data_IF_016069932595
#
_entry.id   IF_016069932595
#
_cell.length_a   1.000
_cell.length_b   1.000
_cell.length_c   1.000
_cell.angle_alpha   90.00
_cell.angle_beta   90.00
_cell.angle_gamma   90.00
#
_symmetry.space_group_name_H-M   'P 1'
#
loop_
_entity.id
_entity.type
_entity.pdbx_description
1 polymer ?
#
# COMPACT_ATOMS: atom_id res chain seq x y z
N UNK A 1 -4.36 20.80 -7.43
CA UNK A 1 -3.19 21.19 -6.90
C UNK A 1 -3.25 22.38 -5.85
N UNK A 2 -2.44 21.78 -4.95
CA UNK A 2 -1.63 23.16 -3.70
C UNK A 2 -1.30 23.98 -4.72
N UNK A 3 -1.07 25.02 -4.97
CA UNK A 3 -0.58 26.10 -5.12
C UNK A 3 0.55 26.16 -4.46
N UNK A 4 1.88 25.63 -5.04
CA UNK A 4 2.54 25.69 -3.93
C UNK A 4 3.71 27.04 -4.19
N UNK A 5 3.34 28.23 -3.22
CA UNK A 5 3.93 29.44 -3.66
C UNK A 5 5.23 29.36 -3.13
N UNK A 6 6.01 29.89 -4.23
CA UNK A 6 7.56 30.13 -3.65
C UNK A 6 8.46 29.87 -3.76
N UNK A 7 9.09 28.76 -2.93
CA UNK A 7 10.24 28.06 -2.89
C UNK A 7 10.22 26.93 -3.15
N UNK A 8 9.06 25.77 -2.89
CA UNK A 8 9.38 24.55 -2.57
C UNK A 8 9.43 24.02 -4.15
N UNK A 9 10.54 23.45 -4.33
CA UNK A 9 11.49 22.62 -5.57
C UNK A 9 11.40 21.31 -5.08
N UNK A 10 10.36 20.50 -6.39
CA UNK A 10 10.66 19.04 -6.43
C UNK A 10 12.40 18.82 -6.43
N UNK A 11 12.82 18.09 -5.97
CA UNK A 11 14.44 17.50 -5.45
C UNK A 11 14.29 15.87 -5.80
N UNK A 12 15.27 15.92 -6.90
CA UNK A 12 15.06 14.49 -7.33
C UNK A 12 16.46 13.59 -6.36
N UNK A 13 16.21 13.20 -5.44
CA UNK A 13 17.04 12.07 -4.53
C UNK A 13 18.20 11.12 -5.61
N UNK A 14 19.64 11.26 -4.86
CA UNK A 14 20.69 10.36 -6.05
C UNK A 14 20.47 8.69 -5.59
N UNK A 15 19.33 8.07 -5.08
CA UNK A 15 19.00 7.28 -4.84
C UNK A 15 18.03 6.45 -5.49
N UNK A 16 17.74 5.17 -5.92
CA UNK A 16 16.57 4.22 -6.37
C UNK A 16 16.23 3.52 -5.48
N UNK A 17 15.08 2.77 -5.85
CA UNK A 17 14.28 1.72 -4.84
C UNK A 17 14.14 1.01 -5.93
N UNK A 18 14.33 -0.58 -5.76
CA UNK A 18 14.30 -1.38 -7.20
C UNK A 18 12.32 -2.33 -6.08
N UNK A 19 11.89 -2.33 -7.34
CA UNK A 19 10.42 -3.05 -6.87
C UNK A 19 9.99 -3.94 -7.79
N UNK A 20 10.20 -5.41 -7.27
CA UNK A 20 10.11 -6.44 -8.01
C UNK A 20 8.68 -6.58 -8.46
N UNK A 21 8.58 -7.44 -9.64
CA UNK A 21 7.50 -7.37 -10.58
C UNK A 21 7.78 -8.91 -10.70
N UNK A 22 6.84 -9.85 -11.08
CA UNK A 22 6.64 -11.84 -11.37
C UNK A 22 7.83 -11.25 -12.22
N UNK A 23 7.80 -10.49 -13.69
CA UNK A 23 8.22 -10.69 -15.06
C UNK A 23 9.44 -9.75 -14.84
N UNK A 24 9.86 -8.40 -14.32
CA UNK A 24 10.41 -7.39 -14.74
C UNK A 24 10.87 -6.36 -12.67
N UNK A 25 11.56 -5.61 -13.18
CA UNK A 25 11.19 -5.11 -11.60
C UNK A 25 11.67 -3.64 -12.25
N UNK A 26 11.02 -2.71 -11.71
CA UNK A 26 10.84 -0.92 -11.77
C UNK A 26 12.25 -0.29 -11.07
N UNK A 27 12.63 0.76 -11.47
CA UNK A 27 13.79 1.20 -10.66
C UNK A 27 13.07 2.74 -10.47
N UNK A 28 11.97 2.59 -8.83
CA UNK A 28 11.49 3.75 -8.54
C UNK A 28 12.36 4.90 -7.91
N UNK A 29 12.20 6.05 -8.20
CA UNK A 29 13.21 7.47 -8.27
C UNK A 29 12.47 8.64 -7.22
N UNK A 30 12.48 8.83 -6.41
CA UNK A 30 12.71 9.23 -5.41
C UNK A 30 12.23 11.12 -5.64
N UNK A 31 11.34 12.03 -5.51
CA UNK A 31 11.62 13.51 -5.54
C UNK A 31 10.95 13.88 -4.20
N UNK A 32 11.56 14.58 -3.25
CA UNK A 32 11.26 15.31 -2.37
C UNK A 32 10.52 16.48 -2.55
N UNK A 33 9.20 17.45 -2.23
CA UNK A 33 8.56 18.40 -1.75
C UNK A 33 8.97 18.99 -0.42
N UNK A 34 9.19 19.71 0.18
CA UNK A 34 9.09 20.63 1.30
C UNK A 34 7.73 21.20 1.07
N UNK A 35 7.16 20.88 2.63
CA UNK A 35 5.53 21.82 2.77
C UNK A 35 5.87 22.33 4.15
N UNK A 36 5.50 24.23 3.54
CA UNK A 36 6.29 24.72 5.29
C UNK A 36 4.44 25.12 5.70
N UNK A 37 4.93 24.75 7.02
CA UNK A 37 4.21 25.16 8.25
C UNK A 37 3.54 26.64 7.69
N UNK A 38 2.64 26.92 8.68
CA UNK A 38 1.92 27.90 8.59
C UNK A 38 2.79 28.85 9.51
N UNK A 39 3.09 28.74 10.69
CA UNK A 39 3.95 29.47 11.60
C UNK A 39 5.63 28.86 11.49
N UNK A 40 6.22 27.95 11.27
CA UNK A 40 7.61 27.54 11.65
C UNK A 40 7.75 25.67 11.22
N UNK A 41 8.78 25.65 10.49
CA UNK A 41 8.62 24.14 10.56
C UNK A 41 8.15 24.00 8.47
N UNK A 42 8.89 22.68 8.63
CA UNK A 42 8.51 21.89 7.23
C UNK A 42 8.40 20.77 7.10
N UNK A 43 7.01 20.17 6.55
CA UNK A 43 7.26 18.68 6.12
C UNK A 43 7.68 18.28 5.25
N UNK A 44 7.87 17.14 4.20
CA UNK A 44 8.51 16.61 3.54
C UNK A 44 7.49 15.73 2.60
N UNK A 45 7.45 16.05 1.41
CA UNK A 45 6.33 14.85 0.85
C UNK A 45 7.18 13.85 0.09
N UNK A 46 6.99 13.06 0.00
CA UNK A 46 8.03 11.67 -1.19
C UNK A 46 6.63 11.43 -2.10
N UNK A 47 7.51 11.55 -3.27
CA UNK A 47 6.85 11.41 -4.46
C UNK A 47 7.75 10.13 -5.53
N UNK A 48 7.17 9.51 -5.50
CA UNK A 48 7.81 8.20 -6.99
C UNK A 48 7.46 8.52 -8.04
N UNK A 49 8.41 8.00 -8.63
CA UNK A 49 8.27 8.30 -10.17
C UNK A 49 9.05 7.36 -10.67
N UNK A 50 8.92 6.75 -12.04
CA UNK A 50 9.89 5.59 -12.61
C UNK A 50 10.53 6.69 -13.96
N UNK A 51 11.50 6.65 -14.56
CA UNK A 51 12.12 7.19 -15.31
C UNK A 51 12.06 6.63 -16.90
N UNK A 52 11.10 5.80 -17.08
CA UNK A 52 10.59 4.94 -18.61
C UNK A 52 9.09 5.45 -18.62
N UNK A 53 8.61 6.16 -18.04
CA UNK A 53 7.22 6.80 -18.32
C UNK A 53 7.18 7.54 -19.74
N UNK A 54 6.43 7.20 -20.40
CA UNK A 54 6.55 7.92 -22.37
C UNK A 54 4.88 8.40 -22.49
N UNK A 55 4.52 9.70 -22.43
CA UNK A 55 3.61 10.06 -22.44
C UNK A 55 3.25 10.41 -23.89
N UNK A 56 4.15 9.70 -24.86
CA UNK A 56 3.83 9.54 -26.24
C UNK A 56 2.89 8.94 -26.85
N UNK A 57 2.54 7.60 -25.67
CA UNK A 57 1.93 6.53 -25.82
C UNK A 57 0.37 7.14 -25.46
N UNK A 58 -0.17 7.94 -25.27
CA UNK A 58 -1.12 8.81 -25.17
C UNK A 58 -1.44 9.39 -26.46
N UNK A 59 -3.04 9.11 -27.14
CA UNK A 59 -3.03 10.29 -28.52
C UNK A 59 -2.98 11.93 -28.00
N UNK A 60 -3.27 12.29 -28.78
CA UNK A 60 -3.80 13.92 -28.68
C UNK A 60 -5.04 13.87 -28.34
N UNK A 61 -5.53 14.54 -27.69
CA UNK A 61 -7.00 14.34 -27.10
C UNK A 61 -7.48 13.32 -26.62
N UNK A 62 -7.19 12.39 -26.40
CA UNK A 62 -7.43 11.33 -25.32
C UNK A 62 -6.99 11.03 -24.44
N UNK A 63 -7.76 10.27 -23.42
CA UNK A 63 -6.92 9.55 -22.31
C UNK A 63 -6.71 8.53 -22.18
N UNK A 64 -7.22 7.40 -23.58
CA UNK A 64 -7.02 5.80 -23.50
C UNK A 64 -5.58 5.62 -24.08
N UNK A 65 -5.16 4.83 -23.86
CA UNK A 65 -3.25 4.41 -23.90
C UNK A 65 -3.73 2.59 -23.79
N UNK A 66 -2.35 1.98 -24.37
CA UNK A 66 -2.11 0.46 -23.43
C UNK A 66 -1.94 0.40 -22.88
N UNK A 67 -2.54 -0.01 -21.35
CA UNK A 67 -2.49 -0.52 -20.21
C UNK A 67 -1.45 -1.62 -19.94
N UNK A 68 -1.30 -2.25 -20.96
CA UNK A 68 -0.34 -3.57 -20.68
C UNK A 68 1.15 -2.90 -20.74
N UNK A 69 1.45 -1.85 -21.25
CA UNK A 69 2.94 -1.33 -21.42
C UNK A 69 3.44 -0.76 -19.86
N UNK A 70 2.92 -1.47 -18.75
CA UNK A 70 3.15 -1.13 -17.89
C UNK A 70 4.75 -0.25 -17.48
N UNK A 71 5.75 -0.49 -18.12
CA UNK A 71 7.17 -0.42 -17.73
C UNK A 71 7.09 1.45 -18.76
N UNK A 72 5.74 1.60 -19.50
CA UNK A 72 6.07 3.24 -19.67
C UNK A 72 4.39 3.66 -19.50
N UNK A 73 3.30 2.97 -18.38
CA UNK A 73 2.40 3.75 -17.71
C UNK A 73 2.25 4.12 -16.71
N UNK A 74 3.33 3.11 -15.85
CA UNK A 74 2.61 3.02 -14.75
C UNK A 74 2.70 4.19 -13.72
N UNK A 75 3.42 4.94 -14.12
CA UNK A 75 2.62 6.60 -12.98
C UNK A 75 2.16 7.39 -14.10
N UNK A 76 2.01 7.53 -15.13
CA UNK A 76 0.95 8.57 -16.41
C UNK A 76 -0.23 8.90 -16.10
N UNK A 77 -0.87 7.97 -15.13
CA UNK A 77 -2.13 8.47 -14.65
C UNK A 77 -1.93 7.92 -13.14
N UNK A 78 -2.85 8.78 -12.57
CA UNK A 78 -3.03 8.49 -11.10
C UNK A 78 -4.50 7.62 -10.70
N UNK A 79 -5.51 7.84 -11.44
CA UNK A 79 -6.63 6.44 -11.56
C UNK A 79 -6.90 6.27 -12.85
N UNK A 80 -5.73 5.23 -13.30
CA UNK A 80 -6.73 4.60 -14.90
C UNK A 80 -7.79 4.03 -15.06
N UNK A 81 -8.60 4.22 -16.13
CA UNK A 81 -9.56 3.07 -16.24
C UNK A 81 -9.51 1.72 -15.77
N UNK A 82 -10.34 1.46 -14.77
CA UNK A 82 -10.45 -0.34 -14.45
C UNK A 82 -11.99 -0.84 -14.77
N UNK A 83 -12.29 -0.47 -15.57
CA UNK A 83 -13.70 -1.32 -16.14
C UNK A 83 -12.84 -2.58 -16.95
N UNK A 84 -12.20 -2.76 -17.18
CA UNK A 84 -11.40 -4.07 -17.71
C UNK A 84 -10.62 -4.62 -16.84
N UNK A 85 -10.13 -6.00 -17.26
CA UNK A 85 -8.80 -6.51 -16.37
C UNK A 85 -7.61 -6.31 -16.59
N UNK A 86 -7.06 -5.72 -17.53
CA UNK A 86 -6.02 -5.31 -17.91
C UNK A 86 -5.53 -3.29 -16.77
N UNK A 87 -7.06 -2.69 -17.20
CA UNK A 87 -6.89 -1.22 -16.00
C UNK A 87 -6.81 -1.84 -14.32
N UNK A 88 -7.19 -3.10 -14.06
CA UNK A 88 -7.62 -3.81 -12.52
C UNK A 88 -6.12 -4.42 -12.15
N UNK A 89 -5.70 -4.89 -13.59
CA UNK A 89 -4.21 -5.11 -13.30
C UNK A 89 -2.98 -4.04 -12.84
N UNK A 90 -2.87 -3.08 -13.87
CA UNK A 90 -2.66 -1.56 -13.77
C UNK A 90 -2.29 -1.06 -12.40
N UNK A 91 -3.68 -0.89 -11.94
CA UNK A 91 -3.84 -0.75 -10.83
C UNK A 91 -3.25 -1.36 -9.46
N UNK A 92 -3.41 -2.67 -9.50
CA UNK A 92 -2.47 -3.62 -8.65
C UNK A 92 -1.13 -2.92 -8.66
N UNK A 93 -0.80 -3.02 -10.20
CA UNK A 93 1.10 -2.54 -10.32
C UNK A 93 1.02 -1.50 -9.92
N UNK A 94 0.24 -0.08 -9.81
CA UNK A 94 0.52 1.12 -9.50
C UNK A 94 0.74 1.25 -7.79
N UNK A 95 -0.32 0.53 -7.00
CA UNK A 95 -0.76 0.52 -5.38
C UNK A 95 0.95 -0.23 -5.00
N UNK A 96 1.02 -1.34 -5.95
CA UNK A 96 2.31 -1.81 -5.24
C UNK A 96 3.94 -1.48 -5.02
N UNK A 97 3.64 -0.50 -5.95
CA UNK A 97 4.99 0.32 -6.99
C UNK A 97 4.89 1.24 -5.69
N UNK A 98 3.88 2.15 -5.65
CA UNK A 98 3.93 3.17 -4.61
C UNK A 98 4.07 2.87 -2.85
N UNK A 99 3.53 1.42 -2.68
CA UNK A 99 3.68 0.80 -1.43
C UNK A 99 5.09 0.40 -0.90
N UNK A 100 6.09 -0.31 -1.87
CA UNK A 100 6.99 -1.04 -1.75
C UNK A 100 8.43 0.07 -2.02
N UNK A 101 8.23 1.24 -2.64
CA UNK A 101 8.92 2.65 -2.78
C UNK A 101 8.86 3.05 -0.95
N UNK A 102 7.60 3.25 -1.11
CA UNK A 102 7.49 4.21 0.49
C UNK A 102 8.08 3.22 1.91
N UNK A 103 7.77 2.11 1.60
CA UNK A 103 8.35 0.88 2.89
C UNK A 103 10.00 0.88 2.69
N UNK A 104 10.67 0.50 1.28
CA UNK A 104 11.89 0.58 1.20
C UNK A 104 13.16 2.15 1.81
N UNK A 105 11.75 2.90 1.12
CA UNK A 105 12.44 4.49 2.11
C UNK A 105 12.33 4.98 3.35
N UNK A 106 11.00 3.91 4.26
CA UNK A 106 11.27 4.11 5.58
C UNK A 106 12.15 3.49 6.23
N UNK A 107 12.92 2.12 5.77
CA UNK A 107 13.54 1.01 6.52
C UNK A 107 14.69 1.88 6.39
N UNK A 108 15.19 2.39 5.28
CA UNK A 108 16.24 3.49 5.10
C UNK A 108 16.17 4.27 5.73
N UNK A 109 15.59 4.86 5.82
CA UNK A 109 15.99 6.06 7.23
C UNK A 109 16.05 5.93 8.36
N UNK A 110 15.42 4.92 8.80
CA UNK A 110 15.77 4.18 9.83
C UNK A 110 16.70 3.64 9.89
N UNK A 111 17.44 2.67 9.07
CA UNK A 111 18.52 2.53 9.34
C UNK A 111 20.01 3.60 8.75
N UNK A 112 19.80 4.65 8.28
CA UNK A 112 20.61 5.51 8.28
C UNK A 112 20.45 6.57 9.65
N UNK A 113 19.48 6.62 10.21
CA UNK A 113 19.29 6.97 11.53
C UNK A 113 19.79 5.96 12.91
N UNK A 114 20.32 4.67 12.35
CA UNK A 114 20.82 3.63 13.61
C UNK A 114 19.65 3.10 14.34
N UNK A 115 18.17 3.17 14.11
CA UNK A 115 17.28 2.81 14.70
C UNK A 115 17.25 1.27 14.15
N UNK A 116 17.05 0.59 15.87
CA UNK A 116 16.92 -0.95 15.86
C UNK A 116 15.19 -1.22 14.69
N UNK A 117 15.24 -2.04 14.20
CA UNK A 117 14.44 -2.31 13.14
C UNK A 117 13.28 -3.50 14.29
N UNK A 118 13.80 -4.21 14.89
CA UNK A 118 13.05 -4.76 15.71
C UNK A 118 12.12 -4.22 16.73
N UNK A 119 11.58 -2.62 16.48
CA UNK A 119 11.32 -1.61 17.30
C UNK A 119 11.07 -0.62 16.37
N UNK A 120 10.57 -0.74 15.36
CA UNK A 120 10.27 0.15 14.19
C UNK A 120 9.47 0.86 14.83
N UNK A 121 7.87 0.38 15.48
CA UNK A 121 7.34 1.04 15.94
C UNK A 121 7.16 1.72 17.03
N UNK A 122 8.79 1.89 17.59
CA UNK A 122 9.15 3.31 18.55
C UNK A 122 9.05 4.71 17.36
N UNK A 123 9.29 4.55 16.78
CA UNK A 123 9.72 5.11 15.79
C UNK A 123 8.66 5.85 14.60
N UNK A 124 8.28 4.80 14.18
CA UNK A 124 7.66 4.96 12.73
C UNK A 124 5.82 4.93 12.98
N UNK A 125 5.30 5.64 12.90
CA UNK A 125 3.58 4.80 12.41
C UNK A 125 3.16 4.70 11.01
N UNK A 126 2.91 3.86 10.04
CA UNK A 126 2.12 3.57 8.81
C UNK A 126 0.57 3.78 9.22
N UNK A 127 0.28 5.26 8.18
CA UNK A 127 -0.98 4.94 8.30
C UNK A 127 -1.69 4.49 6.87
N UNK A 128 -2.33 3.24 7.00
CA UNK A 128 -2.80 2.97 5.86
C UNK A 128 -4.26 3.87 5.54
N UNK A 129 -4.25 4.93 4.29
CA UNK A 129 -5.89 5.47 4.17
C UNK A 129 -6.32 5.04 3.35
N UNK A 130 -7.29 4.37 3.49
CA UNK A 130 -7.59 3.18 2.75
C UNK A 130 -7.37 2.15 2.37
N UNK A 131 -8.10 1.50 1.42
CA UNK A 131 -7.57 0.07 1.20
C UNK A 131 -5.68 -0.12 -0.15
N UNK A 132 -6.42 1.31 -0.65
CA UNK A 132 -5.50 1.04 -1.71
C UNK A 132 -3.80 1.10 -0.99
N UNK A 133 -3.52 1.27 -0.33
CA UNK A 133 -1.75 1.01 0.41
C UNK A 133 -1.97 -0.47 1.11
N UNK A 134 -2.81 -0.85 1.18
CA UNK A 134 -2.94 -2.30 1.94
C UNK A 134 -1.88 -3.22 2.08
N UNK A 135 -1.08 -3.54 0.94
CA UNK A 135 -0.31 -4.59 0.26
C UNK A 135 1.29 -4.11 1.25
N UNK A 136 1.27 -2.61 2.14
CA UNK A 136 2.44 -2.59 2.80
C UNK A 136 2.62 -3.35 4.05
N UNK A 137 1.71 -3.79 4.65
CA UNK A 137 1.61 -4.94 5.71
C UNK A 137 2.54 -6.28 4.90
N UNK A 138 2.14 -7.14 3.97
CA UNK A 138 2.73 -7.76 3.58
C UNK A 138 4.34 -7.89 3.14
N UNK A 139 4.39 -6.31 2.10
CA UNK A 139 5.46 -5.49 1.75
C UNK A 139 6.64 -5.57 2.97
N UNK A 140 6.22 -5.12 3.60
CA UNK A 140 7.20 -4.58 4.69
C UNK A 140 7.40 -6.15 6.02
N UNK A 141 6.76 -7.41 5.78
CA UNK A 141 6.69 -8.33 6.33
C UNK A 141 8.24 -9.06 5.73
N UNK A 142 7.97 -8.91 4.47
CA UNK A 142 9.11 -9.57 3.03
C UNK A 142 10.30 -8.60 3.52
N UNK A 143 10.42 -7.11 3.46
CA UNK A 143 11.39 -6.38 3.10
C UNK A 143 12.18 -6.62 4.84
N UNK A 144 11.35 -7.09 5.89
CA UNK A 144 12.21 -7.51 7.10
C UNK A 144 12.44 -8.67 7.03
N UNK A 145 11.98 -9.61 6.30
CA UNK A 145 12.80 -11.19 6.36
C UNK A 145 13.95 -10.99 5.09
N UNK A 146 13.61 -10.01 4.63
CA UNK A 146 15.23 -10.20 3.54
C UNK A 146 16.27 -9.70 4.23
N UNK A 147 15.90 -8.56 5.64
CA UNK A 147 17.17 -8.53 6.80
C UNK A 147 17.14 -9.29 7.64
N UNK A 148 16.58 -10.91 7.95
CA UNK A 148 16.67 -11.61 9.11
C UNK A 148 15.99 -11.70 10.11
N UNK A 149 15.10 -11.26 9.21
CA UNK A 149 13.48 -11.30 10.84
C UNK A 149 13.01 -12.83 10.03
N UNK A 150 12.33 -13.48 11.25
CA UNK A 150 11.87 -14.24 11.42
C UNK A 150 10.41 -13.79 10.92
N UNK A 151 9.65 -14.71 10.47
CA UNK A 151 8.08 -14.43 10.06
C UNK A 151 7.12 -13.81 11.27
N UNK A 152 7.15 -14.65 12.68
CA UNK A 152 6.93 -13.64 13.80
C UNK A 152 7.33 -12.58 14.15
N UNK A 153 8.20 -12.21 14.24
CA UNK A 153 9.15 -10.94 14.34
C UNK A 153 8.51 -9.80 13.44
N UNK A 154 8.63 -10.36 12.19
CA UNK A 154 8.55 -9.20 11.11
C UNK A 154 6.92 -9.34 11.22
N UNK A 155 5.69 -10.28 11.43
CA UNK A 155 4.55 -10.15 11.58
C UNK A 155 4.14 -9.09 13.04
N UNK A 156 4.98 -9.13 14.09
CA UNK A 156 5.18 -8.48 15.43
C UNK A 156 5.09 -7.13 15.40
N UNK A 157 6.29 -6.96 14.66
CA UNK A 157 6.84 -5.45 14.03
C UNK A 157 6.16 -4.70 13.26
N UNK A 158 5.22 -5.26 12.52
CA UNK A 158 4.52 -4.66 11.29
C UNK A 158 3.23 -4.43 11.64
N UNK A 159 2.20 -5.48 12.73
CA UNK A 159 1.15 -4.75 13.80
C UNK A 159 1.00 -3.90 13.74
N UNK A 160 2.63 -3.89 14.83
CA UNK A 160 2.75 -2.64 16.19
C UNK A 160 2.76 -1.38 15.50
N UNK A 161 3.49 -1.27 14.09
CA UNK A 161 3.77 -0.35 13.00
C UNK A 161 2.48 0.66 12.23
N UNK A 162 1.68 -0.37 11.55
CA UNK A 162 0.11 -0.40 10.81
C UNK A 162 -0.74 0.20 11.78
N UNK A 163 -1.02 1.43 10.71
CA UNK A 163 -2.70 1.77 11.55
C UNK A 163 -3.91 2.00 10.43
N UNK A 164 -4.70 1.60 10.19
CA UNK A 164 -5.73 1.77 9.06
C UNK A 164 -6.98 2.75 9.62
N UNK A 165 -7.32 3.48 8.71
CA UNK A 165 -8.45 4.52 8.36
C UNK A 165 -9.21 4.41 7.11
N UNK A 166 -10.25 3.61 7.46
CA UNK A 166 -11.39 3.54 6.77
C UNK A 166 -11.93 5.10 6.07
N UNK A 167 -12.03 5.09 4.34
CA UNK A 167 -12.70 5.65 3.78
C UNK A 167 -13.82 5.29 3.17
N UNK A 168 -14.06 3.97 2.97
CA UNK A 168 -15.29 3.60 2.23
C UNK A 168 -16.40 3.34 3.09
N UNK A 169 -17.45 3.21 2.78
CA UNK A 169 -18.98 3.11 3.04
C UNK A 169 -19.24 1.74 2.99
N UNK A 170 -19.83 1.60 1.62
CA UNK A 170 -20.00 0.58 0.54
C UNK A 170 -19.27 -0.74 1.12
N UNK A 171 -19.72 -1.58 0.76
CA UNK A 171 -19.19 -2.97 1.23
C UNK A 171 -18.69 -3.63 -0.18
N UNK A 172 -19.61 -3.10 -1.57
CA UNK A 172 -19.08 -3.11 -2.65
C UNK A 172 -17.81 -2.73 -3.16
N UNK A 173 -17.61 -1.49 -2.71
CA UNK A 173 -16.46 -0.69 -2.44
C UNK A 173 -14.66 -1.16 -1.99
N UNK A 174 -15.01 -1.70 -0.91
CA UNK A 174 -13.95 -2.21 -0.06
C UNK A 174 -13.20 -3.61 -1.71
N UNK A 175 -11.79 -2.99 -1.16
CA UNK A 175 -10.70 -3.64 -2.33
C UNK A 175 -10.99 -5.37 -2.01
N UNK A 176 -11.13 -6.38 -3.06
CA UNK A 176 -10.88 -7.36 -2.91
C UNK A 176 -10.20 -8.20 -4.35
N UNK A 177 -9.24 -8.17 -4.22
CA UNK A 177 -8.59 -8.50 -4.99
C UNK A 177 -8.24 -10.35 -5.77
N UNK A 178 -8.50 -10.77 -6.78
CA UNK A 178 -8.78 -12.11 -7.07
C UNK A 178 -7.05 -12.34 -7.14
N UNK A 179 -6.83 -13.67 -6.44
CA UNK A 179 -5.16 -14.27 -5.92
C UNK A 179 -4.80 -14.58 -7.25
N UNK A 180 -5.49 -14.74 -8.80
CA UNK A 180 -4.88 -14.81 -9.57
C UNK A 180 -4.44 -14.15 -10.26
N UNK A 181 -4.77 -12.43 -9.79
CA UNK A 181 -4.37 -11.68 -10.07
C UNK A 181 -3.06 -11.00 -9.32
N UNK A 182 -2.84 -11.29 -8.25
CA UNK A 182 -1.86 -10.84 -7.29
C UNK A 182 -0.77 -12.25 -8.08
N UNK A 183 -1.31 -13.24 -8.35
CA UNK A 183 0.12 -14.18 -8.71
C UNK A 183 0.51 -13.75 -10.47
N UNK A 184 -0.76 -12.81 -10.92
CA UNK A 184 0.10 -12.11 -12.55
C UNK A 184 1.08 -11.43 -11.69
N UNK A 185 0.86 -9.88 -10.84
CA UNK A 185 1.68 -9.03 -10.79
C UNK A 185 2.85 -9.10 -9.27
N UNK A 186 2.16 -9.60 -8.21
CA UNK A 186 2.79 -9.60 -7.06
C UNK A 186 3.07 -11.25 -6.73
N UNK A 187 3.13 -11.99 -7.28
CA UNK A 187 3.42 -13.55 -6.83
C UNK A 187 4.51 -13.46 -5.62
N UNK A 188 5.16 -12.74 -5.12
CA UNK A 188 5.75 -13.33 -4.30
C UNK A 188 5.52 -12.77 -2.68
N UNK A 189 4.05 -11.98 -2.83
CA UNK A 189 3.87 -11.76 -1.58
C UNK A 189 2.43 -12.77 -1.33
N UNK A 190 2.30 -13.44 -2.41
CA UNK A 190 1.43 -14.86 -1.74
C UNK A 190 1.58 -15.89 -0.65
N UNK A 191 2.79 -16.11 -0.78
CA UNK A 191 2.95 -17.00 0.37
C UNK A 191 2.80 -15.92 2.00
N UNK A 192 3.30 -14.80 2.10
CA UNK A 192 2.81 -14.23 3.51
C UNK A 192 1.63 -14.03 3.21
N UNK A 193 0.51 -13.39 2.50
CA UNK A 193 -0.46 -13.61 2.39
C UNK A 193 -1.56 -14.62 3.11
N UNK A 194 -1.22 -15.84 2.17
CA UNK A 194 -1.61 -16.85 2.55
C UNK A 194 -1.39 -17.40 4.42
N UNK A 195 -0.27 -17.11 5.03
CA UNK A 195 0.45 -17.17 6.43
C UNK A 195 -0.27 -16.49 7.31
N UNK A 196 -0.39 -14.96 6.63
CA UNK A 196 -1.46 -14.34 7.73
C UNK A 196 -2.75 -14.95 7.67
N UNK A 197 -3.39 -15.18 6.45
CA UNK A 197 -4.94 -15.46 6.15
C UNK A 197 -4.59 -17.39 6.86
N UNK A 198 -3.58 -17.91 7.17
CA UNK A 198 -3.91 -19.17 7.74
C UNK A 198 -4.18 -19.14 9.61
N UNK A 199 -2.76 -18.06 9.50
CA UNK A 199 -3.00 -17.49 11.15
C UNK A 199 -4.74 -16.86 11.75
N UNK A 200 -5.01 -15.98 10.95
CA UNK A 200 -6.40 -15.73 11.02
C UNK A 200 -7.30 -17.04 11.31
N UNK A 201 -7.34 -17.98 11.01
CA UNK A 201 -8.15 -19.38 10.92
C UNK A 201 -7.99 -19.68 11.70
N UNK A 202 -6.77 -20.20 12.72
CA UNK A 202 -6.53 -20.52 13.71
C UNK A 202 -6.80 -19.72 14.75
N UNK A 203 -7.18 -19.00 14.73
CA UNK A 203 -7.57 -17.31 15.88
C UNK A 203 -9.05 -17.21 15.79
N UNK A 204 -9.97 -17.20 14.80
CA UNK A 204 -11.23 -17.24 14.63
C UNK A 204 -11.85 -17.90 13.64
N UNK A 205 -12.79 -18.58 14.23
CA UNK A 205 -13.76 -19.38 13.68
C UNK A 205 -14.95 -18.74 12.51
N UNK A 206 -15.34 -17.52 12.66
CA UNK A 206 -15.85 -16.50 11.44
C UNK A 206 -15.44 -16.38 10.38
N UNK A 207 -15.88 -17.04 9.28
CA UNK A 207 -15.42 -17.31 8.16
C UNK A 207 -15.50 -15.51 7.42
N UNK A 208 -16.56 -15.06 8.09
CA UNK A 208 -16.60 -13.50 7.13
C UNK A 208 -15.42 -12.43 7.51
N UNK A 209 -14.43 -12.90 8.41
CA UNK A 209 -13.72 -12.27 8.81
C UNK A 209 -12.24 -12.88 7.90
N UNK A 210 -12.40 -13.41 7.22
CA UNK A 210 -11.01 -14.42 6.82
C UNK A 210 -10.28 -13.30 5.62
N UNK A 211 -9.11 -13.10 5.67
CA UNK A 211 -8.46 -12.59 4.56
C UNK A 211 -8.82 -13.23 3.22
N UNK A 212 -8.84 -14.70 3.03
CA UNK A 212 -8.89 -14.91 1.89
C UNK A 212 -10.22 -15.99 1.85
N UNK A 213 -11.12 -15.20 1.19
CA UNK A 213 -12.21 -15.80 0.50
C UNK A 213 -12.54 -17.25 -0.18
N UNK A 214 -13.83 -17.73 0.47
CA UNK A 214 -14.06 -18.67 0.15
C UNK A 214 -13.98 -19.30 -2.04
N UNK A 215 -14.29 -17.44 -2.46
CA UNK A 215 -14.26 -16.99 -3.75
C UNK A 215 -12.61 -17.26 -4.43
N UNK A 216 -11.64 -17.41 -3.25
CA UNK A 216 -10.15 -16.98 -3.53
C UNK A 216 -9.85 -15.70 -3.63
N UNK A 217 -10.50 -14.59 -3.43
CA UNK A 217 -10.38 -13.18 -3.44
C UNK A 217 -9.62 -12.63 -1.84
N UNK A 218 -8.51 -11.89 -2.05
CA UNK A 218 -7.68 -11.61 -0.87
C UNK A 218 -8.75 -10.02 -0.41
N UNK A 219 -9.08 -9.68 0.59
CA UNK A 219 -10.07 -8.85 1.41
C UNK A 219 -9.06 -7.60 1.94
N UNK A 220 -9.00 -6.28 1.24
CA UNK A 220 -7.63 -6.25 1.48
C UNK A 220 -7.99 -5.64 3.00
N UNK A 221 -8.88 -4.95 3.40
CA UNK A 221 -9.69 -4.45 4.68
C UNK A 221 -9.04 -4.95 5.92
N UNK A 222 -9.49 -6.49 5.73
CA UNK A 222 -9.67 -7.48 5.97
C UNK A 222 -8.12 -7.67 7.13
N UNK A 223 -6.88 -7.94 6.10
CA UNK A 223 -5.66 -7.94 6.54
C UNK A 223 -5.11 -6.09 7.17
N UNK A 224 -5.48 -5.60 7.06
CA UNK A 224 -5.51 -4.30 7.89
C UNK A 224 -5.92 -3.96 9.13
N UNK A 225 -7.05 -4.65 9.02
CA UNK A 225 -7.87 -4.98 10.56
C UNK A 225 -7.07 -6.34 11.06
N UNK A 226 -6.58 -6.93 10.95
CA UNK A 226 -5.78 -8.01 11.88
C UNK A 226 -4.37 -7.91 12.21
N UNK A 227 -4.05 -7.00 11.19
CA UNK A 227 -2.52 -7.13 11.63
C UNK A 227 -2.12 -5.50 11.45
N UNK A 228 -3.42 -4.68 11.85
CA UNK A 228 -3.06 -3.44 12.53
C UNK A 228 -3.39 -3.01 13.83
N UNK A 229 -2.37 -2.15 14.62
CA UNK A 229 -2.82 -1.38 15.94
C UNK A 229 -4.03 -0.86 16.45
N UNK A 230 -4.31 -0.18 15.12
CA UNK A 230 -5.74 0.89 15.20
C UNK A 230 -6.72 0.83 14.05
N UNK A 231 -7.92 0.67 14.18
CA UNK A 231 -8.81 0.87 13.22
C UNK A 231 -9.96 1.88 13.28
N UNK A 232 -9.76 2.97 12.35
CA UNK A 232 -10.84 4.30 12.63
C UNK A 232 -11.39 4.16 11.25
N UNK A 233 -12.57 4.76 11.45
CA UNK A 233 -13.27 5.65 10.45
C UNK A 233 -12.71 7.14 10.04
N UNK A 234 -13.13 7.67 9.25
CA UNK A 234 -12.91 9.30 9.07
C UNK A 234 -13.10 9.93 9.85
N UNK A 235 -15.21 9.70 10.12
CA UNK A 235 -15.52 10.60 11.51
C UNK A 235 -15.97 9.69 12.33
N UNK A 236 -16.73 10.54 13.31
CA UNK A 236 -17.19 9.46 14.34
C UNK A 236 -18.91 8.77 14.04
N UNK A 237 -19.82 9.22 12.88
CA UNK A 237 -20.94 8.73 12.64
C UNK A 237 -20.58 7.66 11.20
N UNK A 238 -19.31 7.82 10.75
CA UNK A 238 -18.60 6.71 9.66
C UNK A 238 -18.29 5.59 10.49
N UNK A 239 -17.21 6.27 11.87
CA UNK A 239 -16.88 4.43 12.71
C UNK A 239 -18.26 4.10 13.22
N UNK A 240 -19.26 4.82 13.87
CA UNK A 240 -20.69 3.78 14.11
C UNK A 240 -21.27 3.24 12.57
N UNK A 241 -21.22 3.89 11.74
CA UNK A 241 -21.68 2.85 10.58
C UNK A 241 -21.26 2.03 10.68
N UNK A 242 -19.77 1.71 10.40
CA UNK A 242 -18.60 0.81 9.94
C UNK A 242 -18.96 -0.48 11.02
N UNK A 243 -18.93 0.02 12.31
CA UNK A 243 -19.42 -1.16 13.70
C UNK A 243 -20.88 -1.91 13.72
N UNK A 244 -21.77 -1.27 13.03
CA UNK A 244 -23.39 -1.25 13.01
C UNK A 244 -23.68 -2.16 11.57
N UNK A 245 -22.53 -1.86 9.92
CA UNK A 245 -22.82 -2.59 9.20
C UNK A 245 -21.63 -3.78 8.97
N UNK A 246 -20.60 -3.05 7.78
CA UNK A 246 -19.30 -3.68 7.11
C UNK A 246 -18.58 -4.47 8.19
N UNK A 247 -17.91 -3.43 8.94
CA UNK A 247 -17.12 -4.53 10.00
C UNK A 247 -17.79 -5.26 11.12
N UNK A 248 -18.97 -4.99 11.56
CA UNK A 248 -19.60 -5.62 12.57
C UNK A 248 -18.96 -6.97 13.00
N UNK A 249 -18.99 -7.62 12.20
CA UNK A 249 -18.66 -8.74 12.88
C UNK A 249 -16.68 -8.51 13.05
N UNK A 250 -15.89 -8.02 13.01
CA UNK A 250 -15.04 -7.55 13.38
C UNK A 250 -14.72 -6.72 14.96
N UNK A 251 -15.75 -5.83 15.02
CA UNK A 251 -16.13 -4.70 15.96
C UNK A 251 -16.71 -5.84 17.24
N UNK A 252 -17.71 -7.05 16.77
CA UNK A 252 -17.50 -8.15 17.73
C UNK A 252 -16.95 -9.43 18.38
N UNK A 253 -15.51 -9.24 17.52
CA UNK A 253 -14.43 -9.96 17.61
C UNK A 253 -13.52 -9.60 18.65
#
# INVERSE_FOLDING_TARGET
NPRITGESRLVRQPFTFTVPFKSFSMQSVLFDIDVPGYESGCNRLHLFDVDTVDESIVPEDSIDFDKQKIQKNLTLFLYPDDSDDAGRMLRIYQQYFMVSSGAQLILKECEDEGFDLHKLYEHVVIQINDTHPSMVIPELIRLLQQKGFSMDEAIDVVSKTCAYTNHTILAEALEKWPMDYLEKVVPHLLPIIKELDARVRENCEDDTTYIIDKTKRVHMAHMDIHYGFSVNGVAALHTEILKNSELKNFYDL
#
